data_IF_900267299562
#
_entry.id   IF_900267299562
#
_cell.length_a   1.000
_cell.length_b   1.000
_cell.length_c   1.000
_cell.angle_alpha   90.00
_cell.angle_beta   90.00
_cell.angle_gamma   90.00
#
_symmetry.space_group_name_H-M   'P 1'
#
loop_
_entity.id
_entity.type
_entity.pdbx_description
1 polymer ?
#
# COMPACT_ATOMS: atom_id res chain seq x y z
N UNK A 1 29.68 -6.86 -13.00
CA UNK A 1 31.04 -6.44 -12.20
C UNK A 1 31.48 -7.25 -11.47
N UNK A 2 32.95 -6.68 -10.84
CA UNK A 2 33.87 -7.26 -10.05
C UNK A 2 33.63 -6.65 -8.38
N UNK A 3 33.01 -7.70 -7.23
CA UNK A 3 32.74 -7.27 -6.60
C UNK A 3 34.39 -6.52 -5.75
N UNK A 4 33.95 -5.24 -5.06
CA UNK A 4 34.87 -4.71 -4.30
C UNK A 4 36.09 -5.79 -3.03
N UNK A 5 35.09 -6.19 -2.59
CA UNK A 5 35.79 -6.65 -1.44
C UNK A 5 36.15 -8.32 -1.33
N UNK A 6 35.69 -9.02 -2.54
CA UNK A 6 36.26 -10.58 -2.43
C UNK A 6 36.57 -10.46 -3.88
N UNK A 7 36.53 -9.40 -4.73
CA UNK A 7 36.76 -9.89 -5.99
C UNK A 7 36.17 -10.44 -6.94
N UNK A 8 35.58 -11.41 -6.51
CA UNK A 8 34.46 -12.26 -7.18
C UNK A 8 33.80 -11.33 -8.46
N UNK A 9 33.42 -12.20 -9.90
CA UNK A 9 32.86 -11.75 -10.53
C UNK A 9 31.64 -11.83 -10.58
N UNK A 10 29.81 -10.75 -10.85
CA UNK A 10 28.79 -10.35 -10.81
C UNK A 10 28.15 -10.95 -11.82
N UNK A 11 27.19 -10.89 -12.36
CA UNK A 11 26.46 -10.33 -13.41
C UNK A 11 26.21 -8.45 -12.68
N UNK A 12 25.96 -7.50 -13.95
CA UNK A 12 26.16 -6.51 -13.89
C UNK A 12 24.96 -5.59 -13.56
N UNK A 13 24.13 -6.78 -12.96
CA UNK A 13 22.46 -6.56 -12.31
C UNK A 13 22.47 -6.75 -10.74
N UNK A 14 23.35 -7.51 -10.68
CA UNK A 14 23.67 -8.22 -8.99
C UNK A 14 23.40 -6.98 -8.39
N UNK A 15 22.30 -7.20 -7.36
CA UNK A 15 22.20 -6.44 -6.20
C UNK A 15 23.58 -6.47 -5.21
N UNK A 16 23.95 -7.75 -5.03
CA UNK A 16 24.88 -8.24 -4.23
C UNK A 16 25.81 -9.48 -4.13
N UNK A 17 26.92 -9.37 -3.98
CA UNK A 17 27.84 -10.41 -4.43
C UNK A 17 27.00 -11.66 -3.97
N UNK A 18 27.18 -12.37 -5.10
CA UNK A 18 26.74 -14.17 -4.79
C UNK A 18 28.02 -14.95 -3.93
N UNK A 19 29.43 -14.18 -3.89
CA UNK A 19 30.67 -15.07 -3.23
C UNK A 19 30.12 -14.20 -1.41
N UNK A 20 29.91 -13.08 -1.24
CA UNK A 20 30.30 -12.84 0.18
C UNK A 20 29.36 -12.11 0.19
N UNK A 21 28.11 -11.71 -0.18
CA UNK A 21 26.81 -11.00 0.33
C UNK A 21 27.03 -9.35 0.07
N UNK A 22 28.33 -9.01 0.24
CA UNK A 22 28.09 -7.85 0.25
C UNK A 22 27.77 -7.09 -1.16
N UNK A 23 26.80 -6.10 -0.82
CA UNK A 23 26.15 -4.76 -1.96
C UNK A 23 27.17 -4.41 -2.56
N UNK A 24 27.17 -4.62 -4.19
CA UNK A 24 27.58 -4.49 -5.29
C UNK A 24 27.37 -2.63 -5.69
N UNK A 25 26.39 -2.45 -5.60
CA UNK A 25 25.48 -1.15 -6.01
C UNK A 25 25.55 -0.15 -4.67
N UNK A 26 26.26 -0.86 -3.29
CA UNK A 26 26.02 0.58 -1.99
C UNK A 26 27.37 1.46 -2.79
N UNK A 27 27.02 2.67 -2.47
CA UNK A 27 28.20 3.62 -2.37
C UNK A 27 28.83 3.51 -0.94
N UNK A 28 30.13 3.90 -0.87
CA UNK A 28 31.16 3.44 0.69
C UNK A 28 31.26 4.93 1.25
N UNK A 29 31.44 5.40 2.03
CA UNK A 29 31.83 6.37 2.90
C UNK A 29 32.97 7.07 1.75
N UNK A 30 33.09 8.68 1.78
CA UNK A 30 34.15 9.27 0.67
C UNK A 30 33.77 8.77 -0.60
N UNK A 31 33.01 8.32 -1.12
CA UNK A 31 33.04 7.71 -2.67
C UNK A 31 31.94 8.82 -2.85
N UNK A 32 32.49 9.63 -4.40
CA UNK A 32 31.66 10.83 -4.52
C UNK A 32 30.86 10.52 -5.98
N UNK A 33 29.91 11.06 -6.04
CA UNK A 33 28.46 10.83 -7.05
C UNK A 33 28.77 11.60 -7.82
N UNK A 34 28.48 11.89 -9.05
CA UNK A 34 27.79 13.35 -10.11
C UNK A 34 29.20 14.02 -10.05
N UNK A 35 30.79 14.06 -9.43
CA UNK A 35 31.77 14.59 -9.57
C UNK A 35 31.08 16.05 -8.28
N UNK A 36 30.36 15.71 -7.35
CA UNK A 36 29.95 16.76 -6.64
C UNK A 36 29.87 16.37 -5.35
N UNK A 37 28.98 15.01 -4.91
CA UNK A 37 28.23 14.55 -3.43
C UNK A 37 29.23 13.46 -3.21
N UNK A 38 29.44 13.99 -2.04
CA UNK A 38 30.53 13.19 -1.22
C UNK A 38 29.88 12.38 -0.55
N UNK A 39 29.43 10.72 -0.34
CA UNK A 39 28.66 10.22 0.57
C UNK A 39 29.16 10.41 1.99
N UNK A 40 28.65 10.67 2.90
CA UNK A 40 28.61 10.52 4.10
C UNK A 40 28.49 9.40 5.10
N UNK A 41 27.57 8.58 5.04
CA UNK A 41 26.90 8.00 5.15
C UNK A 41 25.58 7.35 4.61
N UNK A 42 25.33 5.91 5.19
CA UNK A 42 24.07 5.62 4.11
C UNK A 42 22.80 5.97 5.54
N UNK A 43 21.76 5.84 5.21
CA UNK A 43 20.68 6.48 5.95
C UNK A 43 19.16 5.55 6.00
N UNK A 44 19.26 5.06 4.71
CA UNK A 44 18.67 3.95 4.83
C UNK A 44 18.20 3.18 3.72
N UNK A 45 17.48 1.66 3.52
CA UNK A 45 17.33 0.94 2.11
C UNK A 45 15.55 1.29 1.85
N UNK A 46 15.52 1.93 0.77
CA UNK A 46 13.71 1.90 0.43
C UNK A 46 13.53 1.31 -0.36
N UNK A 47 12.48 0.65 -0.95
CA UNK A 47 11.95 0.17 -2.21
C UNK A 47 12.33 0.18 -3.80
N UNK A 48 12.71 1.60 -4.04
CA UNK A 48 13.82 2.12 -4.83
C UNK A 48 15.08 2.16 -5.05
N UNK A 49 15.57 1.85 -3.89
CA UNK A 49 17.13 2.13 -3.86
C UNK A 49 17.85 2.54 -2.05
N UNK A 50 18.98 2.70 -2.21
CA UNK A 50 19.59 2.95 -1.12
C UNK A 50 19.52 4.97 -1.12
N UNK A 51 19.56 5.18 0.23
CA UNK A 51 19.39 6.78 0.52
C UNK A 51 20.32 7.14 1.47
N UNK A 52 21.43 7.68 1.14
CA UNK A 52 22.31 8.32 1.59
C UNK A 52 22.58 9.71 2.04
N UNK A 53 23.27 9.85 3.28
CA UNK A 53 23.58 11.58 3.26
C UNK A 53 24.68 11.89 2.98
N UNK A 54 24.80 13.14 2.68
CA UNK A 54 26.23 13.39 1.59
C UNK A 54 26.35 14.83 1.41
N UNK A 55 27.69 15.26 1.63
CA UNK A 55 28.00 16.27 1.41
C UNK A 55 28.08 16.88 0.00
N UNK A 56 27.11 17.53 -0.40
CA UNK A 56 27.57 18.96 -1.63
C UNK A 56 28.26 19.60 -1.46
N UNK A 57 29.59 19.17 -2.71
CA UNK A 57 30.98 20.12 -2.51
C UNK A 57 31.44 21.09 -3.24
N UNK A 58 30.11 21.66 -4.11
CA UNK A 58 29.75 23.12 -4.88
C UNK A 58 29.06 24.16 -3.74
N UNK A 59 28.41 23.25 -3.03
CA UNK A 59 27.09 24.72 -1.77
C UNK A 59 27.41 24.39 -0.75
N UNK A 60 28.58 23.40 -0.46
CA UNK A 60 29.02 23.42 1.21
C UNK A 60 27.98 22.81 1.78
N UNK A 61 26.85 22.11 1.68
CA UNK A 61 25.86 21.48 2.68
C UNK A 61 25.56 20.53 2.57
N UNK A 62 24.88 20.14 3.64
CA UNK A 62 24.42 18.56 3.58
C UNK A 62 23.47 18.17 2.78
N UNK A 63 23.07 17.01 2.03
CA UNK A 63 21.60 16.74 1.37
C UNK A 63 21.90 15.24 1.63
N UNK A 64 20.76 14.82 0.89
CA UNK A 64 20.34 13.54 0.90
C UNK A 64 20.76 12.88 -0.41
N UNK A 65 21.17 11.77 -1.01
CA UNK A 65 20.87 11.14 -1.89
C UNK A 65 20.29 9.95 -2.32
N UNK A 66 19.55 9.86 -2.96
CA UNK A 66 19.15 8.74 -3.32
C UNK A 66 19.50 7.68 -4.66
N UNK A 67 20.19 6.56 -4.35
CA UNK A 67 20.30 6.25 -5.21
C UNK A 67 19.29 5.02 -6.49
N UNK A 68 18.59 4.62 -7.49
CA UNK A 68 17.94 4.33 -7.86
C UNK A 68 18.40 2.94 -7.98
N UNK A 69 17.76 1.86 -8.47
CA UNK A 69 17.96 0.49 -8.50
C UNK A 69 18.21 0.42 -10.43
N UNK A 70 18.88 -0.20 -11.08
CA UNK A 70 18.62 -0.34 -12.19
C UNK A 70 17.67 -0.71 -13.17
N UNK A 71 16.67 -1.44 -12.53
CA UNK A 71 15.61 -2.01 -13.34
C UNK A 71 14.32 -0.44 -13.31
N UNK A 72 14.36 0.49 -12.50
CA UNK A 72 13.85 1.91 -12.70
C UNK A 72 14.72 3.17 -14.29
N UNK A 73 15.56 2.67 -14.21
CA UNK A 73 16.42 3.11 -15.22
C UNK A 73 16.44 2.54 -16.94
N UNK A 74 16.21 1.45 -16.92
CA UNK A 74 16.59 0.78 -18.10
C UNK A 74 15.70 0.72 -19.64
N UNK A 75 14.45 1.61 -19.47
CA UNK A 75 13.49 1.20 -20.84
C UNK A 75 13.36 2.54 -20.86
N UNK A 76 13.45 3.28 -22.37
CA UNK A 76 13.22 4.49 -22.85
C UNK A 76 12.25 5.76 -22.53
N UNK A 77 11.14 4.33 -22.58
CA UNK A 77 9.75 5.32 -22.28
C UNK A 77 9.41 5.70 -20.84
N UNK A 78 9.94 4.53 -19.82
CA UNK A 78 9.75 4.36 -18.52
C UNK A 78 10.95 5.46 -18.16
N UNK A 79 12.06 5.87 -18.94
CA UNK A 79 13.06 6.86 -18.46
C UNK A 79 12.66 8.19 -18.69
N UNK A 80 11.75 8.74 -19.57
CA UNK A 80 11.09 9.71 -19.83
C UNK A 80 10.15 9.70 -19.10
N UNK A 81 9.40 9.08 -18.28
CA UNK A 81 8.27 9.28 -17.88
C UNK A 81 8.68 9.50 -16.30
N UNK A 82 9.61 9.07 -16.23
CA UNK A 82 10.44 9.23 -14.95
C UNK A 82 11.03 10.31 -14.56
N UNK A 83 11.56 11.41 -15.79
CA UNK A 83 12.59 12.52 -15.34
C UNK A 83 11.63 13.80 -15.86
N UNK A 84 9.80 13.20 -16.59
CA UNK A 84 8.89 13.89 -16.41
C UNK A 84 8.42 14.42 -14.91
N UNK A 85 8.54 13.13 -14.25
CA UNK A 85 7.64 13.14 -12.82
C UNK A 85 8.36 13.97 -11.73
N UNK A 86 10.07 13.92 -11.95
CA UNK A 86 10.74 14.53 -11.54
C UNK A 86 11.05 16.19 -11.82
N UNK A 87 11.36 16.34 -12.71
CA UNK A 87 10.56 17.36 -13.10
C UNK A 87 9.63 18.55 -12.33
N UNK A 88 8.21 17.50 -12.36
CA UNK A 88 6.84 18.04 -11.95
C UNK A 88 7.20 18.10 -10.23
N UNK A 89 7.97 17.27 -9.70
CA UNK A 89 8.25 17.20 -8.30
C UNK A 89 9.80 18.01 -7.93
N UNK A 90 10.18 18.65 -8.65
CA UNK A 90 11.03 19.65 -8.24
C UNK A 90 10.25 20.90 -7.98
N UNK A 91 8.89 21.32 -8.69
CA UNK A 91 8.22 22.82 -8.37
C UNK A 91 7.83 22.74 -7.36
N UNK A 92 7.51 21.74 -6.66
CA UNK A 92 6.99 21.60 -5.33
C UNK A 92 7.55 22.04 -4.59
N UNK A 93 7.09 23.03 -3.88
CA UNK A 93 7.89 24.67 -2.94
C UNK A 93 7.32 24.71 -1.78
N UNK A 94 6.92 23.75 -0.51
CA UNK A 94 6.79 24.17 -0.01
C UNK A 94 7.05 23.27 1.95
N UNK A 95 7.06 24.35 2.62
CA UNK A 95 8.01 24.20 4.14
C UNK A 95 7.06 22.45 4.98
N UNK A 96 6.37 22.16 4.25
CA UNK A 96 5.85 20.55 5.00
C UNK A 96 6.06 19.49 3.91
N UNK A 97 6.87 19.70 2.74
CA UNK A 97 7.21 18.79 1.69
C UNK A 97 8.71 19.03 1.26
N UNK A 98 9.44 17.95 1.29
CA UNK A 98 10.75 17.13 1.24
C UNK A 98 11.02 17.83 -0.25
N UNK A 99 12.47 19.02 -0.38
CA UNK A 99 12.51 19.82 -1.47
C UNK A 99 13.45 18.76 -2.26
N UNK A 100 13.08 18.51 -4.13
CA UNK A 100 14.01 17.98 -4.37
C UNK A 100 14.88 18.80 -4.90
N UNK A 101 16.55 18.61 -4.84
CA UNK A 101 17.10 19.84 -5.67
C UNK A 101 17.32 19.32 -7.31
N UNK A 102 18.09 18.03 -7.25
CA UNK A 102 18.22 17.58 -8.51
C UNK A 102 18.18 16.37 -9.23
N UNK A 103 18.19 15.84 -10.41
CA UNK A 103 19.04 14.13 -10.72
C UNK A 103 19.85 14.21 -11.59
N UNK A 104 20.44 13.67 -11.08
CA UNK A 104 21.60 13.10 -11.60
C UNK A 104 21.95 11.28 -12.62
N UNK A 105 23.12 11.49 -13.46
CA UNK A 105 23.53 10.01 -13.52
C UNK A 105 25.01 10.42 -13.27
N UNK A 106 25.72 9.13 -12.90
CA UNK A 106 27.26 8.53 -13.36
C UNK A 106 27.61 7.49 -12.96
N UNK A 107 28.52 7.14 -14.03
CA UNK A 107 28.65 5.55 -14.33
C UNK A 107 27.34 4.64 -14.24
N UNK A 108 26.14 5.10 -14.81
CA UNK A 108 25.50 4.32 -14.88
C UNK A 108 24.41 4.14 -13.60
N UNK A 109 25.00 4.96 -12.84
CA UNK A 109 24.21 4.80 -12.05
C UNK A 109 23.37 6.54 -11.74
N UNK A 110 22.10 6.15 -11.41
CA UNK A 110 21.14 7.80 -10.91
C UNK A 110 20.67 7.69 -9.94
N UNK A 111 20.41 8.83 -9.79
CA UNK A 111 20.50 9.34 -8.15
C UNK A 111 19.62 10.84 -8.64
N UNK A 112 19.06 10.93 -7.08
CA UNK A 112 18.05 12.17 -6.73
C UNK A 112 18.95 12.61 -5.95
N UNK A 113 19.35 14.35 -5.52
CA UNK A 113 19.60 14.29 -4.52
C UNK A 113 18.27 15.26 -4.23
N UNK A 114 18.19 15.86 -2.72
CA UNK A 114 16.99 16.25 -1.67
C UNK A 114 17.77 16.58 -0.85
N UNK A 115 16.57 17.43 0.12
CA UNK A 115 16.96 18.63 0.93
C UNK A 115 17.09 17.07 2.67
N UNK A 116 18.46 17.33 3.00
CA UNK A 116 18.29 16.18 3.98
C UNK A 116 17.82 16.98 5.23
N UNK A 117 16.51 15.78 5.83
CA UNK A 117 16.12 16.61 6.63
C UNK A 117 16.70 16.06 8.43
N UNK A 118 16.82 16.59 9.48
CA UNK A 118 17.78 16.32 10.46
C UNK A 118 16.25 15.91 11.44
N UNK A 119 16.32 14.79 11.50
CA UNK A 119 15.23 14.58 12.26
C UNK A 119 14.55 13.00 12.39
N UNK A 120 13.08 12.53 12.98
CA UNK A 120 13.15 11.21 12.87
C UNK A 120 11.44 10.86 12.21
N UNK A 121 11.14 9.70 11.20
CA UNK A 121 10.30 9.81 10.83
C UNK A 121 8.73 9.38 12.03
N UNK A 122 8.12 9.65 11.76
CA UNK A 122 6.75 9.47 12.44
C UNK A 122 6.73 7.89 13.12
N UNK A 123 6.65 6.80 12.56
CA UNK A 123 6.88 5.72 12.69
C UNK A 123 7.68 5.10 13.61
N UNK A 124 8.65 5.62 13.73
CA UNK A 124 9.82 5.85 14.57
C UNK A 124 9.95 6.22 16.08
N UNK A 125 9.03 8.02 15.76
CA UNK A 125 8.78 8.65 16.98
C UNK A 125 7.29 7.76 17.75
N UNK A 126 6.50 7.58 16.63
CA UNK A 126 5.63 7.04 17.65
C UNK A 126 6.07 5.80 18.89
N UNK A 127 7.18 4.75 17.94
CA UNK A 127 7.49 3.74 18.56
C UNK A 127 8.29 4.03 20.12
N UNK A 128 9.63 5.66 20.06
CA UNK A 128 10.15 5.80 20.92
C UNK A 128 9.20 6.48 22.32
N UNK A 129 7.73 6.95 21.89
CA UNK A 129 6.87 7.36 22.65
C UNK A 129 5.90 6.64 23.11
N UNK A 130 6.30 4.85 23.19
CA UNK A 130 5.30 4.31 23.53
C UNK A 130 4.27 3.59 22.69
N UNK A 131 4.53 3.79 21.40
CA UNK A 131 3.77 3.37 20.39
C UNK A 131 2.91 4.26 19.53
N UNK A 132 2.42 5.74 20.42
CA UNK A 132 1.43 6.30 19.88
C UNK A 132 1.64 8.00 20.21
N UNK A 133 1.46 8.35 19.21
CA UNK A 133 1.40 10.64 19.61
C UNK A 133 0.70 10.56 20.56
N UNK A 134 0.77 11.67 21.64
CA UNK A 134 -0.48 12.35 22.29
C UNK A 134 -1.54 13.01 21.41
N UNK A 135 -2.53 13.82 22.01
CA UNK A 135 -3.73 13.92 20.93
C UNK A 135 -3.10 15.62 20.09
N UNK A 136 -2.08 16.06 20.94
CA UNK A 136 -1.92 17.71 20.39
C UNK A 136 -0.37 17.25 19.62
N UNK A 137 0.25 16.88 19.59
CA UNK A 137 1.29 16.72 18.64
C UNK A 137 0.49 15.61 17.87
N UNK A 138 0.04 14.89 17.76
CA UNK A 138 -0.94 13.72 16.47
C UNK A 138 -1.94 14.73 15.87
N UNK A 139 -2.25 15.67 15.91
CA UNK A 139 -3.26 16.42 15.49
C UNK A 139 -1.93 17.88 14.28
N UNK A 140 -1.09 17.79 15.71
CA UNK A 140 -0.12 18.89 14.62
C UNK A 140 0.91 18.19 13.17
N UNK A 141 0.99 17.00 14.09
CA UNK A 141 1.61 16.25 12.43
C UNK A 141 0.79 15.89 11.07
N UNK A 142 -0.46 15.54 11.92
CA UNK A 142 -1.48 15.35 10.70
C UNK A 142 -1.97 16.35 10.12
N UNK A 143 -2.02 17.53 10.28
CA UNK A 143 -2.34 18.80 10.14
C UNK A 143 -1.35 19.40 8.70
N UNK A 144 -0.06 19.63 9.38
CA UNK A 144 1.05 20.00 8.70
C UNK A 144 1.01 18.67 7.76
N UNK A 145 0.79 17.17 7.51
CA UNK A 145 1.19 16.37 6.75
C UNK A 145 -0.07 16.69 5.50
N UNK A 146 -1.25 17.05 6.11
CA UNK A 146 -2.47 17.38 4.97
C UNK A 146 -2.20 18.59 4.09
N UNK A 147 -1.41 20.04 5.11
CA UNK A 147 -0.90 20.82 4.11
C UNK A 147 0.13 21.05 2.93
N UNK A 148 1.08 19.56 3.73
CA UNK A 148 2.05 19.39 2.23
C UNK A 148 1.67 18.49 1.58
N UNK A 149 0.33 17.70 1.84
CA UNK A 149 -0.23 16.71 0.59
C UNK A 149 -0.55 17.50 -0.41
N UNK A 150 -1.44 18.80 0.49
CA UNK A 150 -2.02 19.74 -1.07
C UNK A 150 -1.06 19.93 -1.99
N UNK A 151 -0.12 21.03 -1.42
CA UNK A 151 1.02 21.54 -1.86
C UNK A 151 1.32 20.35 -3.29
N UNK A 152 1.38 18.87 -2.63
CA UNK A 152 1.78 18.24 -3.91
C UNK A 152 0.61 17.67 -4.76
N UNK A 153 -0.12 18.34 -4.51
CA UNK A 153 -1.75 18.25 -5.21
C UNK A 153 -1.81 18.77 -5.88
N UNK A 154 -1.42 19.83 -5.93
CA UNK A 154 -1.53 21.31 -6.23
C UNK A 154 -0.72 21.24 -7.91
N UNK A 155 0.54 20.85 -8.15
CA UNK A 155 1.09 20.71 -8.94
C UNK A 155 0.77 19.05 -10.08
N UNK A 156 -0.05 18.40 -10.09
CA UNK A 156 -0.79 17.73 -10.51
C UNK A 156 -0.23 16.24 -10.00
N UNK A 157 0.67 16.13 -9.07
CA UNK A 157 1.17 15.00 -8.62
C UNK A 157 0.30 14.24 -7.45
N UNK A 158 0.10 12.73 -7.27
CA UNK A 158 -0.55 11.97 -6.87
C UNK A 158 0.71 11.31 -5.89
N UNK A 159 0.88 11.60 -4.85
CA UNK A 159 1.91 10.67 -3.47
C UNK A 159 1.76 9.09 -3.29
N UNK A 160 1.08 8.43 -3.88
CA UNK A 160 0.62 6.83 -3.42
C UNK A 160 1.80 6.04 -2.84
N UNK A 161 2.17 6.39 -2.26
CA UNK A 161 3.22 5.68 -0.59
C UNK A 161 2.89 6.44 0.42
N UNK A 162 2.03 7.15 0.33
CA UNK A 162 1.84 7.78 1.78
C UNK A 162 1.68 7.00 3.01
N UNK A 163 2.40 6.92 4.34
CA UNK A 163 2.52 6.56 5.02
C UNK A 163 3.56 7.26 6.74
N UNK A 164 3.44 6.89 7.50
CA UNK A 164 3.83 7.09 8.81
C UNK A 164 5.10 7.59 8.91
N UNK A 165 5.76 6.11 7.71
CA UNK A 165 7.50 6.30 7.36
C UNK A 165 8.02 7.42 6.74
N UNK A 166 7.11 7.44 5.59
CA UNK A 166 7.45 8.88 5.15
C UNK A 166 6.98 10.34 5.17
N UNK A 167 6.61 10.35 6.61
CA UNK A 167 6.70 11.86 7.20
C UNK A 167 7.25 11.75 8.45
N UNK A 168 8.34 13.03 8.17
CA UNK A 168 9.78 13.64 9.20
C UNK A 168 9.16 14.23 9.76
N UNK A 169 9.40 14.63 11.26
CA UNK A 169 9.53 15.38 11.87
C UNK A 169 10.97 15.45 12.51
N UNK A 170 11.33 17.16 11.75
CA UNK A 170 11.92 17.67 12.14
C UNK A 170 12.84 18.09 13.72
N UNK A 171 14.00 18.22 14.02
CA UNK A 171 14.20 18.95 15.16
C UNK A 171 13.28 20.18 15.99
N UNK A 172 12.75 21.52 14.80
CA UNK A 172 11.91 22.46 14.94
C UNK A 172 10.44 21.83 15.09
N UNK A 173 10.55 20.78 15.06
CA UNK A 173 9.24 20.04 15.25
C UNK A 173 8.15 20.08 13.82
N UNK A 174 8.77 20.66 12.72
CA UNK A 174 7.92 20.44 10.85
C UNK A 174 8.13 19.60 11.00
N UNK A 175 7.14 19.50 9.88
CA UNK A 175 6.79 18.19 9.34
C UNK A 175 7.09 18.07 7.78
N UNK A 176 7.75 17.07 7.54
CA UNK A 176 8.31 16.86 5.74
C UNK A 176 7.58 15.71 5.39
N UNK A 177 7.05 15.86 4.22
CA UNK A 177 7.03 15.12 3.50
C UNK A 177 8.30 14.58 2.55
N UNK A 178 8.40 13.05 2.40
CA UNK A 178 9.43 12.63 2.13
C UNK A 178 8.70 11.86 1.02
N UNK A 179 9.58 11.19 -0.35
CA UNK A 179 9.49 10.05 -1.42
C UNK A 179 7.80 10.11 -2.03
N UNK A 180 7.45 11.28 -2.16
CA UNK A 180 6.13 11.72 -3.00
C UNK A 180 6.49 10.85 -4.18
N UNK A 181 5.41 10.38 -5.36
CA UNK A 181 5.63 10.62 -6.54
C UNK A 181 6.38 9.50 -7.77
N UNK A 182 7.78 9.20 -6.87
CA UNK A 182 8.44 8.65 -7.51
C UNK A 182 8.26 7.45 -7.62
N UNK A 183 7.77 6.65 -6.70
CA UNK A 183 7.66 5.11 -6.59
C UNK A 183 7.19 4.34 -7.40
N UNK A 184 6.44 5.18 -8.27
CA UNK A 184 5.25 4.16 -9.22
C UNK A 184 5.75 4.07 -10.54
N UNK A 185 6.59 4.67 -11.37
CA UNK A 185 6.30 5.31 -12.54
C UNK A 185 6.96 4.00 -13.37
N UNK A 186 7.36 2.99 -12.56
CA UNK A 186 8.84 1.95 -13.05
C UNK A 186 8.10 0.53 -13.59
N UNK A 187 6.50 0.52 -12.89
CA UNK A 187 5.65 -0.80 -13.10
C UNK A 187 4.58 -0.83 -13.41
N UNK A 188 3.64 0.19 -13.46
CA UNK A 188 2.12 -0.40 -13.81
C UNK A 188 1.75 0.97 -14.55
N UNK A 189 1.76 1.97 -15.54
CA UNK A 189 1.13 2.87 -16.47
C UNK A 189 1.13 1.99 -17.66
N UNK A 190 0.41 0.97 -17.39
CA UNK A 190 -0.74 0.68 -18.34
C UNK A 190 -1.87 1.61 -18.26
N UNK A 191 -2.05 1.97 -19.26
CA UNK A 191 -3.37 3.04 -19.27
C UNK A 191 -4.98 2.35 -18.93
N UNK A 192 -4.56 1.13 -18.17
CA UNK A 192 -6.19 0.74 -17.76
C UNK A 192 -5.68 0.52 -16.07
N UNK A 193 -6.40 1.76 -15.43
CA UNK A 193 -6.12 1.59 -13.87
C UNK A 193 -5.61 -0.03 -12.98
N UNK A 194 -4.63 0.16 -12.48
CA UNK A 194 -3.86 -0.83 -11.62
C UNK A 194 -2.98 -1.02 -10.93
N UNK A 195 -2.98 -0.12 -9.84
CA UNK A 195 -1.77 0.14 -8.97
C UNK A 195 -1.60 -0.68 -7.68
N UNK A 196 -2.34 -1.98 -8.07
CA UNK A 196 -1.84 -2.61 -6.62
C UNK A 196 -0.67 -3.84 -7.29
N UNK A 197 -1.21 -3.95 -7.54
CA UNK A 197 -0.82 -5.41 -8.51
C UNK A 197 -0.05 -5.43 -9.99
N UNK A 198 1.15 -5.98 -9.83
CA UNK A 198 1.98 -6.00 -10.99
C UNK A 198 1.70 -7.55 -11.83
N UNK A 199 1.83 -7.62 -12.97
CA UNK A 199 1.52 -8.43 -13.73
C UNK A 199 2.12 -10.00 -13.27
N UNK A 200 2.93 -9.71 -12.53
CA UNK A 200 3.77 -10.92 -12.02
C UNK A 200 2.80 -11.23 -10.37
N UNK A 201 1.83 -10.57 -10.50
CA UNK A 201 1.37 -10.63 -9.06
C UNK A 201 1.74 -10.17 -7.67
N UNK A 202 2.99 -9.91 -7.39
CA UNK A 202 3.44 -9.24 -6.53
C UNK A 202 2.84 -7.60 -6.21
N UNK A 203 2.57 -7.75 -4.82
CA UNK A 203 2.11 -6.45 -4.56
C UNK A 203 2.51 -5.36 -4.01
N UNK A 204 2.40 -4.65 -5.19
CA UNK A 204 3.34 -3.25 -4.97
C UNK A 204 3.12 -2.44 -4.13
N UNK A 205 3.81 -2.00 -2.81
CA UNK A 205 3.57 -0.69 -1.95
C UNK A 205 3.36 -1.82 -0.52
N UNK A 206 2.58 -0.64 0.39
CA UNK A 206 2.68 -1.35 1.75
C UNK A 206 1.00 -1.25 1.94
N UNK A 207 0.47 -2.41 1.78
CA UNK A 207 -1.07 -3.13 1.47
C UNK A 207 -1.44 -2.32 2.85
N UNK A 208 -1.00 -1.91 4.06
CA UNK A 208 -1.91 -1.28 5.08
C UNK A 208 -2.14 0.34 5.12
N UNK A 209 -1.42 0.79 4.19
CA UNK A 209 -1.73 2.05 3.45
C UNK A 209 -2.90 2.31 2.18
N UNK A 210 -2.72 1.38 1.51
CA UNK A 210 -3.89 1.57 0.00
C UNK A 210 -5.13 1.63 0.16
N UNK A 211 -5.66 2.71 -0.70
CA UNK A 211 -7.10 2.67 -0.82
C UNK A 211 -7.90 1.83 -1.56
N UNK A 212 -8.96 1.77 -1.28
CA UNK A 212 -9.81 0.95 -1.89
C UNK A 212 -9.85 0.54 -3.36
N UNK A 213 -9.99 1.85 -3.66
CA UNK A 213 -9.44 1.46 -5.81
C UNK A 213 -8.23 1.41 -5.90
N UNK A 214 -7.13 1.62 -5.14
CA UNK A 214 -5.67 0.69 -5.52
C UNK A 214 -6.33 -0.31 -5.11
N UNK A 215 -6.54 -1.21 -4.00
CA UNK A 215 -7.21 -2.52 -3.82
C UNK A 215 -7.68 -3.33 -5.23
N UNK A 216 -8.49 -2.94 -5.73
CA UNK A 216 -9.06 -2.96 -6.75
C UNK A 216 -8.84 -2.66 -7.97
N UNK A 217 -7.51 -1.78 -8.49
CA UNK A 217 -6.62 -2.05 -9.44
C UNK A 217 -7.36 -0.43 -10.19
N UNK A 218 -8.54 0.06 -9.92
CA UNK A 218 -9.29 0.78 -10.19
C UNK A 218 -8.24 2.33 -10.15
N UNK A 219 -9.25 2.98 -11.49
CA UNK A 219 -8.32 4.33 -11.78
C UNK A 219 -7.80 5.30 -10.55
N UNK A 220 -6.89 5.71 -10.14
CA UNK A 220 -6.17 6.44 -8.92
C UNK A 220 -6.81 7.96 -9.11
N UNK A 221 -7.08 8.90 -8.23
CA UNK A 221 -7.08 10.11 -8.04
C UNK A 221 -6.23 10.26 -6.40
N UNK A 222 -6.08 12.38 -6.52
CA UNK A 222 -5.52 12.55 -5.19
C UNK A 222 -6.27 11.77 -4.25
N UNK A 223 -7.43 11.68 -4.11
CA UNK A 223 -7.99 11.09 -3.20
C UNK A 223 -8.09 9.96 -2.79
N UNK A 224 -7.01 9.39 -3.31
CA UNK A 224 -6.41 8.28 -2.68
C UNK A 224 -5.00 7.97 -2.02
N UNK A 225 -4.40 9.09 -1.99
CA UNK A 225 -3.65 9.96 -1.05
C UNK A 225 -4.63 10.20 0.50
N UNK A 226 -5.72 11.00 0.37
CA UNK A 226 -6.55 11.44 1.52
C UNK A 226 -6.75 10.02 2.30
N UNK A 227 -7.58 8.92 1.73
CA UNK A 227 -7.60 7.86 2.56
C UNK A 227 -6.23 7.47 3.02
N UNK A 228 -5.05 7.19 2.35
CA UNK A 228 -3.30 6.90 3.01
C UNK A 228 -3.12 8.26 4.23
N UNK A 229 -3.78 9.37 3.99
CA UNK A 229 -3.87 10.27 5.21
C UNK A 229 -4.50 9.55 6.41
N UNK A 230 -5.70 9.24 6.37
CA UNK A 230 -7.05 8.99 6.61
C UNK A 230 -6.20 7.71 8.03
N UNK A 231 -5.51 6.72 7.19
CA UNK A 231 -4.87 5.35 7.71
C UNK A 231 -3.48 5.95 9.08
N UNK A 232 -3.11 7.02 7.72
CA UNK A 232 -1.61 7.50 9.13
C UNK A 232 -2.28 8.40 9.96
N UNK A 233 -3.05 8.97 10.19
CA UNK A 233 -3.48 9.70 11.25
C UNK A 233 -4.38 9.05 12.22
N UNK A 234 -4.95 7.97 12.07
CA UNK A 234 -5.45 6.81 12.39
C UNK A 234 -4.00 6.08 13.52
N UNK A 235 -3.30 5.56 12.68
CA UNK A 235 -1.98 5.13 12.76
C UNK A 235 -1.51 5.99 14.16
N UNK A 236 -0.89 7.18 13.73
CA UNK A 236 -0.75 8.65 14.68
C UNK A 236 -1.17 8.31 16.03
N UNK A 237 -2.77 8.63 15.89
CA UNK A 237 -3.27 8.53 17.77
C UNK A 237 -2.96 6.69 18.00
N UNK A 238 -3.24 5.79 17.22
CA UNK A 238 -3.80 4.63 17.86
C UNK A 238 -2.13 3.68 18.54
N UNK A 239 -1.20 3.77 17.14
CA UNK A 239 0.18 3.43 17.43
C UNK A 239 -0.20 2.03 16.39
N UNK A 240 -1.32 1.64 15.67
CA UNK A 240 -1.72 0.53 15.19
C UNK A 240 -2.69 1.16 13.38
N UNK A 241 -2.38 0.70 12.30
CA UNK A 241 -3.16 0.74 11.11
C UNK A 241 -4.49 0.08 11.56
N UNK A 242 -5.68 0.78 11.17
CA UNK A 242 -7.38 0.25 11.20
C UNK A 242 -7.41 -1.28 10.55
N UNK A 243 -6.71 -1.15 9.26
CA UNK A 243 -6.80 -3.00 8.91
C UNK A 243 -5.75 -3.35 8.61
N UNK A 244 -5.60 -4.66 9.19
CA UNK A 244 -4.49 -5.59 9.05
C UNK A 244 -5.18 -6.93 8.92
N UNK A 245 -5.07 -7.76 8.07
CA UNK A 245 -5.10 -9.36 8.04
C UNK A 245 -3.82 -10.05 8.17
N UNK A 246 -4.33 -11.57 8.15
CA UNK A 246 -3.47 -12.84 8.21
C UNK A 246 -2.03 -12.42 7.33
N UNK A 247 -2.42 -12.40 5.98
CA UNK A 247 -2.07 -12.06 4.87
C UNK A 247 -1.82 -11.02 3.82
N UNK A 248 -1.21 -10.20 3.19
CA UNK A 248 -1.62 -8.70 2.57
C UNK A 248 -2.59 -8.84 1.58
N UNK A 249 -2.78 -9.62 1.26
CA UNK A 249 -4.46 -9.84 0.40
C UNK A 249 -5.90 -10.02 1.28
N UNK A 250 -5.61 -10.67 2.39
CA UNK A 250 -6.60 -10.18 3.49
C UNK A 250 -6.53 -8.88 3.93
N UNK A 251 -5.50 -8.14 4.12
CA UNK A 251 -5.64 -6.41 4.65
C UNK A 251 -5.95 -5.56 3.18
N UNK A 252 -5.91 -6.66 2.00
CA UNK A 252 -5.92 -5.70 0.90
C UNK A 252 -8.55 -6.20 1.32
N UNK A 253 -8.33 -6.83 1.46
CA UNK A 253 -9.53 -7.29 1.32
C UNK A 253 -10.80 -5.83 2.28
N UNK A 254 -9.89 -6.00 4.04
CA UNK A 254 -10.49 -5.36 5.10
C UNK A 254 -10.59 -3.76 4.53
N UNK A 255 -9.52 -3.09 3.50
CA UNK A 255 -9.85 -1.92 3.05
C UNK A 255 -10.78 -1.89 2.29
N UNK A 256 -11.46 -2.64 1.33
CA UNK A 256 -12.33 -2.52 0.58
C UNK A 256 -13.73 -2.94 1.58
N UNK A 257 -14.07 -3.90 2.14
CA UNK A 257 -15.14 -3.99 2.80
C UNK A 257 -14.95 -3.60 4.57
N UNK A 258 -14.12 -3.50 5.11
CA UNK A 258 -13.92 -3.82 6.93
C UNK A 258 -14.63 -1.78 6.68
N UNK A 259 -15.70 -1.99 8.06
CA UNK A 259 -15.59 -0.51 8.49
C UNK A 259 -14.36 -0.29 9.86
N UNK A 260 -14.25 0.73 9.52
CA UNK A 260 -12.97 1.19 10.91
C UNK A 260 -13.64 1.15 12.03
N UNK A 261 -12.62 0.32 12.75
CA UNK A 261 -12.76 0.18 14.00
C UNK A 261 -12.50 1.59 14.77
N UNK A 262 -13.96 2.10 15.24
CA UNK A 262 -13.91 3.32 16.56
C UNK A 262 -14.06 2.41 17.66
N UNK A 263 -13.99 1.11 18.15
CA UNK A 263 -14.27 0.81 19.18
C UNK A 263 -13.26 0.02 19.99
N UNK A 264 -13.04 -0.36 21.35
CA UNK A 264 -12.09 -0.98 22.00
C UNK A 264 -10.77 0.13 22.75
N UNK A 265 -10.33 -0.96 23.37
CA UNK A 265 -9.40 -0.25 23.90
C UNK A 265 -8.27 0.89 23.13
N UNK A 266 -7.80 0.04 21.98
CA UNK A 266 -7.50 1.14 21.03
C UNK A 266 -7.29 2.15 20.29
N UNK A 267 -8.81 2.02 19.69
CA UNK A 267 -9.49 3.49 19.62
C UNK A 267 -9.51 4.26 20.30
N UNK A 268 -10.24 4.01 22.01
CA UNK A 268 -10.09 4.96 22.51
C UNK A 268 -8.96 6.19 22.56
N UNK A 269 -7.84 6.02 22.44
CA UNK A 269 -7.36 7.13 21.89
C UNK A 269 -6.92 8.03 21.19
N UNK A 270 -8.08 7.74 20.40
CA UNK A 270 -8.60 8.74 19.28
C UNK A 270 -9.50 9.72 19.89
N UNK A 271 -9.45 11.33 19.54
CA UNK A 271 -10.19 11.81 20.55
C UNK A 271 -11.36 12.23 19.80
N UNK A 272 -12.68 12.50 20.25
CA UNK A 272 -13.88 11.95 19.52
C UNK A 272 -14.06 13.07 18.60
N UNK A 273 -13.93 14.35 18.64
CA UNK A 273 -13.55 15.11 17.79
C UNK A 273 -12.67 14.88 16.59
N UNK A 274 -11.41 13.84 16.64
CA UNK A 274 -11.27 13.58 15.34
C UNK A 274 -11.97 12.15 14.46
N UNK A 275 -12.96 11.38 15.52
CA UNK A 275 -13.25 10.52 14.83
C UNK A 275 -14.79 10.98 13.29
N UNK A 276 -14.84 12.08 13.30
CA UNK A 276 -15.55 12.00 12.22
C UNK A 276 -14.97 12.56 11.00
N UNK A 277 -13.67 12.83 11.10
CA UNK A 277 -12.35 13.45 10.27
C UNK A 277 -12.02 12.31 9.59
N UNK A 278 -11.65 11.04 10.51
CA UNK A 278 -10.52 9.73 10.37
C UNK A 278 -12.07 9.03 9.25
N UNK A 279 -13.40 9.05 9.67
CA UNK A 279 -13.99 8.29 8.84
C UNK A 279 -14.36 8.78 7.60
N UNK A 280 -14.48 10.18 7.76
CA UNK A 280 -14.98 10.74 6.47
C UNK A 280 -13.39 10.39 5.30
N UNK A 281 -12.58 10.84 5.89
CA UNK A 281 -11.20 10.49 4.70
C UNK A 281 -11.29 9.01 4.64
N UNK A 282 -11.65 7.80 5.76
CA UNK A 282 -11.59 6.72 5.09
C UNK A 282 -12.85 5.82 4.40
N UNK A 283 -13.98 7.01 3.95
CA UNK A 283 -14.85 6.36 3.40
C UNK A 283 -14.63 5.32 2.33
N UNK A 284 -15.47 4.27 2.10
CA UNK A 284 -14.80 3.47 0.70
C UNK A 284 -14.96 4.03 -0.25
N UNK A 285 -16.29 4.58 -1.25
CA UNK A 285 -16.63 5.70 -2.10
C UNK A 285 -15.84 7.08 -1.76
N UNK A 286 -14.48 6.99 -3.07
CA UNK A 286 -14.10 8.36 -2.74
C UNK A 286 -14.72 9.35 -2.93
N UNK A 287 -16.07 9.10 -3.60
CA UNK A 287 -17.01 10.45 -3.61
C UNK A 287 -16.94 10.70 -1.84
N UNK A 288 -17.52 10.36 -1.14
CA UNK A 288 -17.85 10.61 0.21
C UNK A 288 -16.61 11.18 0.98
N UNK A 289 -15.37 11.17 0.58
CA UNK A 289 -14.10 11.47 1.61
C UNK A 289 -14.26 13.39 1.19
N UNK A 290 -12.92 13.55 1.42
CA UNK A 290 -12.79 15.55 1.58
C UNK A 290 -12.37 15.58 0.00
N UNK A 291 -12.36 17.09 -0.85
CA UNK A 291 -12.72 17.25 -2.54
C UNK A 291 -10.58 16.85 -2.47
N UNK A 292 -10.66 17.74 -1.20
CA UNK A 292 -8.96 18.43 -1.10
C UNK A 292 -8.53 18.32 0.18
N UNK A 293 -6.93 17.80 0.38
CA UNK A 293 -6.47 17.99 1.51
C UNK A 293 -6.50 18.80 2.52
N UNK A 294 -6.43 19.94 1.96
CA UNK A 294 -6.87 21.36 3.10
C UNK A 294 -8.05 21.29 3.50
N UNK A 295 -9.03 20.65 2.90
CA UNK A 295 -10.28 20.28 3.75
C UNK A 295 -10.03 19.71 5.14
N UNK A 296 -9.29 18.64 4.74
CA UNK A 296 -9.09 17.84 5.95
C UNK A 296 -7.96 18.42 7.07
N UNK A 297 -7.25 19.39 6.48
CA UNK A 297 -6.59 19.93 7.27
C UNK A 297 -7.17 20.68 8.11
N UNK A 298 -8.56 21.32 8.00
CA UNK A 298 -9.19 22.46 8.63
C UNK A 298 -10.31 21.59 9.24
N UNK A 299 -10.50 20.57 8.86
CA UNK A 299 -11.42 19.82 9.70
C UNK A 299 -10.48 19.36 11.06
N UNK A 300 -9.21 18.83 10.93
CA UNK A 300 -8.36 18.66 12.02
C UNK A 300 -8.38 19.58 12.55
N UNK A 301 -7.84 21.07 12.10
CA UNK A 301 -7.62 21.73 13.32
C UNK A 301 -8.93 22.57 14.44
N UNK A 302 -9.96 22.40 13.24
CA UNK A 302 -10.98 22.59 14.39
C UNK A 302 -11.64 21.41 15.29
N UNK A 303 -11.34 19.83 15.01
CA UNK A 303 -11.36 18.86 15.81
C UNK A 303 -10.21 19.11 16.99
N UNK A 304 -9.05 19.58 16.52
CA UNK A 304 -7.67 20.19 17.50
C UNK A 304 -8.65 21.32 18.96
N UNK A 305 -8.90 21.76 18.11
CA UNK A 305 -9.67 23.01 19.32
C UNK A 305 -11.14 22.42 19.81
N UNK A 306 -12.06 21.59 19.71
CA UNK A 306 -13.00 21.00 20.22
C UNK A 306 -12.21 19.83 21.14
N UNK A 307 -11.38 19.31 20.74
CA UNK A 307 -10.13 18.42 21.77
C UNK A 307 -9.71 19.16 23.36
N UNK A 308 -9.66 20.32 23.21
CA UNK A 308 -8.53 21.38 23.73
C UNK A 308 -9.77 22.20 24.87
N UNK A 309 -10.87 22.28 23.86
CA UNK A 309 -12.22 22.94 24.56
C UNK A 309 -12.76 21.89 25.96
N UNK A 310 -12.60 20.64 25.53
CA UNK A 310 -13.67 19.73 26.22
C UNK A 310 -15.17 19.89 25.91
N UNK A 311 -15.03 20.21 24.36
CA UNK A 311 -16.47 20.17 24.11
C UNK A 311 -16.63 18.83 23.58
N UNK A 312 -17.61 17.95 24.00
CA UNK A 312 -18.56 16.91 23.76
C UNK A 312 -18.84 17.19 22.15
N UNK A 313 -17.91 15.74 21.04
CA UNK A 313 -18.64 16.16 19.66
C UNK A 313 -20.31 15.83 19.40
N UNK A 314 -20.36 17.24 18.91
CA UNK A 314 -21.80 17.16 18.56
C UNK A 314 -22.42 15.83 17.91
N UNK A 315 -23.83 15.14 18.51
CA UNK A 315 -24.10 14.04 17.59
C UNK A 315 -24.48 14.48 16.31
N UNK A 316 -23.22 14.00 15.57
CA UNK A 316 -23.89 13.67 13.82
C UNK A 316 -25.12 12.93 14.10
N UNK A 317 -25.98 13.99 12.85
CA UNK A 317 -27.52 13.24 12.72
C UNK A 317 -27.06 11.49 12.32
N UNK A 318 -27.39 10.75 13.25
CA UNK A 318 -28.12 9.24 13.49
C UNK A 318 -28.61 9.08 11.70
N UNK A 319 -27.99 8.38 10.76
CA UNK A 319 -28.68 8.38 9.90
C UNK A 319 -28.50 6.53 10.29
N UNK A 320 -29.84 5.55 10.59
CA UNK A 320 -30.16 4.36 10.85
C UNK A 320 -28.93 3.33 10.20
N UNK A 321 -28.24 2.71 10.91
CA UNK A 321 -27.83 1.60 11.08
C UNK A 321 -29.02 0.06 10.96
N UNK A 322 -29.04 -0.58 10.29
CA UNK A 322 -29.60 -2.03 10.63
C UNK A 322 -29.10 -2.63 11.57
N UNK A 323 -29.92 -2.70 12.72
CA UNK A 323 -29.16 -3.61 14.29
C UNK A 323 -28.92 -4.91 14.11
N UNK A 324 -27.55 -5.17 13.89
CA UNK A 324 -27.24 -6.48 14.13
C UNK A 324 -27.31 -7.03 15.06
N UNK A 325 -27.97 -8.27 15.06
CA UNK A 325 -28.58 -9.19 16.15
C UNK A 325 -27.32 -9.89 16.49
N UNK A 326 -27.13 -9.94 17.62
CA UNK A 326 -25.73 -11.22 17.78
C UNK A 326 -26.13 -12.37 17.82
N UNK A 327 -25.27 -13.23 17.26
CA UNK A 327 -25.88 -14.63 16.30
C UNK A 327 -24.79 -15.54 17.65
N UNK A 328 -25.32 -16.77 18.44
CA UNK A 328 -24.60 -16.93 19.67
C UNK A 328 -23.24 -17.78 19.21
N UNK A 329 -22.64 -18.31 20.38
CA UNK A 329 -21.46 -18.81 20.05
C UNK A 329 -20.78 -19.72 19.43
N UNK A 330 -19.70 -20.09 18.72
CA UNK A 330 -19.18 -20.42 17.99
C UNK A 330 -19.08 -22.12 18.45
N UNK A 331 -20.00 -23.30 17.84
CA UNK A 331 -19.50 -24.56 17.21
C UNK A 331 -17.98 -24.88 17.42
N UNK A 332 -18.05 -26.10 17.80
CA UNK A 332 -16.70 -26.46 17.98
C UNK A 332 -15.63 -27.06 16.56
N UNK A 333 -14.46 -26.55 16.70
CA UNK A 333 -13.68 -26.67 15.32
C UNK A 333 -13.71 -28.04 14.94
N UNK A 334 -14.22 -28.05 13.80
CA UNK A 334 -13.34 -29.41 12.82
C UNK A 334 -11.93 -29.23 12.36
N UNK A 335 -10.93 -30.36 12.77
CA UNK A 335 -9.88 -29.97 12.43
C UNK A 335 -9.74 -30.91 10.83
N UNK A 336 -9.31 -30.04 10.06
CA UNK A 336 -8.79 -30.99 8.82
C UNK A 336 -8.02 -32.11 8.49
N UNK A 337 -8.58 -33.03 8.28
CA UNK A 337 -7.99 -34.25 8.04
C UNK A 337 -6.51 -34.23 6.67
N UNK A 338 -5.71 -34.63 6.61
CA UNK A 338 -4.27 -34.61 5.75
C UNK A 338 -4.83 -35.21 4.68
N UNK A 339 -5.44 -35.13 3.70
CA UNK A 339 -5.30 -36.05 2.48
C UNK A 339 -6.01 -35.16 1.37
N UNK A 340 -5.40 -34.50 0.33
CA UNK A 340 -5.31 -33.68 -0.55
C UNK A 340 -4.45 -33.54 -1.42
N UNK A 341 -4.34 -34.68 -2.17
CA UNK A 341 -2.65 -34.26 -3.23
C UNK A 341 -3.45 -33.63 -4.27
N UNK A 342 -3.09 -32.01 -4.22
CA UNK A 342 -3.67 -31.48 -5.50
C UNK A 342 -2.57 -31.18 -6.69
N UNK A 343 -2.97 -31.67 -7.76
CA UNK A 343 -1.88 -31.74 -8.73
C UNK A 343 -1.81 -30.47 -9.39
N UNK A 344 -2.34 -29.35 -8.59
CA UNK A 344 -2.14 -28.04 -9.80
C UNK A 344 -1.66 -26.91 -8.76
N UNK A 345 -0.87 -26.31 -9.38
CA UNK A 345 0.09 -25.13 -8.50
C UNK A 345 -0.67 -23.96 -9.11
N UNK A 346 -1.28 -23.26 -7.10
CA UNK A 346 -1.95 -22.54 -6.97
C UNK A 346 -1.10 -20.71 -7.06
N UNK A 347 -1.30 -19.63 -8.02
CA UNK A 347 -1.54 -19.10 -8.17
C UNK A 347 -1.55 -18.08 -6.63
N UNK A 348 -0.32 -17.46 -5.63
CA UNK A 348 -1.09 -16.75 -4.38
C UNK A 348 -1.16 -15.37 -4.93
N UNK A 349 -1.94 -14.49 -5.92
CA UNK A 349 -1.94 -13.62 -6.41
C UNK A 349 -3.36 -13.11 -6.34
N UNK A 350 -3.68 -12.14 -5.78
CA UNK A 350 -5.10 -11.36 -5.58
C UNK A 350 -5.43 -10.94 -7.30
N UNK A 351 -6.85 -11.71 -7.19
CA UNK A 351 -7.31 -11.70 -8.37
C UNK A 351 -9.00 -10.82 -7.94
N UNK A 352 -9.27 -9.50 -8.46
CA UNK A 352 -10.33 -9.02 -8.84
C UNK A 352 -11.71 -9.38 -9.45
N UNK A 353 -12.82 -10.06 -8.41
CA UNK A 353 -13.64 -10.62 -8.96
C UNK A 353 -15.11 -9.79 -8.45
N UNK A 354 -16.06 -9.89 -9.33
CA UNK A 354 -17.80 -9.71 -8.80
C UNK A 354 -18.08 -10.92 -8.60
N UNK A 355 -18.25 -11.08 -7.37
CA UNK A 355 -19.21 -12.31 -6.66
C UNK A 355 -20.86 -12.49 -6.68
N UNK A 356 -21.52 -12.96 -7.31
CA UNK A 356 -23.18 -12.84 -7.46
C UNK A 356 -23.54 -14.30 -6.66
N UNK A 357 -24.57 -13.82 -6.27
CA UNK A 357 -25.42 -14.57 -5.47
C UNK A 357 -26.54 -14.68 -6.07
N UNK A 358 -26.90 -15.84 -7.24
CA UNK A 358 -28.30 -16.17 -8.15
C UNK A 358 -29.30 -16.81 -7.40
N UNK A 359 -30.35 -16.05 -7.78
CA UNK A 359 -31.79 -17.09 -7.03
C UNK A 359 -32.53 -17.60 -8.26
N UNK A 360 -33.50 -18.34 -8.21
CA UNK A 360 -34.04 -19.49 -8.98
C UNK A 360 -34.37 -19.56 -10.35
N UNK A 361 -34.67 -17.77 -10.48
CA UNK A 361 -34.34 -17.57 -12.30
C UNK A 361 -33.17 -17.26 -12.58
N UNK A 362 -32.31 -16.90 -11.84
CA UNK A 362 -30.30 -16.56 -12.69
C UNK A 362 -30.95 -14.53 -12.22
N UNK A 363 -31.60 -14.49 -11.87
CA UNK A 363 -32.23 -13.10 -10.55
C UNK A 363 -30.48 -12.81 -9.50
N UNK A 364 -30.28 -11.73 -9.99
CA UNK A 364 -29.02 -11.25 -8.43
C UNK A 364 -29.71 -10.93 -7.40
N UNK A 365 -29.18 -11.47 -6.86
CA UNK A 365 -30.07 -11.36 -5.04
C UNK A 365 -28.73 -10.90 -4.24
N UNK A 366 -27.38 -10.74 -4.42
CA UNK A 366 -26.84 -9.77 -3.76
C UNK A 366 -25.21 -10.00 -4.70
N UNK A 367 -24.70 -9.08 -4.61
CA UNK A 367 -23.67 -8.49 -5.25
C UNK A 367 -22.61 -7.75 -4.11
N UNK A 368 -21.34 -8.28 -4.40
CA UNK A 368 -20.49 -7.75 -4.12
C UNK A 368 -18.49 -7.85 -4.83
N UNK A 369 -17.77 -6.60 -4.53
CA UNK A 369 -16.24 -6.88 -5.21
C UNK A 369 -15.50 -7.76 -4.14
N UNK A 370 -15.16 -8.51 -4.76
CA UNK A 370 -14.02 -9.28 -4.39
C UNK A 370 -12.65 -9.70 -4.23
N UNK A 371 -11.61 -10.39 -3.68
CA UNK A 371 -10.66 -10.62 -4.32
C UNK A 371 -10.52 -12.33 -3.87
N UNK A 372 -9.56 -12.60 -4.74
CA UNK A 372 -9.33 -14.13 -4.85
C UNK A 372 -8.13 -14.33 -3.60
N UNK A 373 -8.00 -14.64 -2.62
CA UNK A 373 -6.44 -15.49 -1.69
C UNK A 373 -6.04 -16.27 -2.64
N UNK A 374 -6.25 -17.24 -3.29
CA UNK A 374 -5.79 -18.44 -4.49
C UNK A 374 -6.51 -18.74 -5.31
N UNK A 375 -5.69 -18.63 -6.91
CA UNK A 375 -6.64 -19.28 -7.84
C UNK A 375 -5.80 -20.60 -8.62
N UNK A 376 -6.23 -21.65 -9.19
CA UNK A 376 -6.26 -22.30 -10.40
C UNK A 376 -6.87 -22.62 -10.55
N UNK A 377 -6.59 -24.07 -11.94
CA UNK A 377 -7.40 -23.99 -13.04
C UNK A 377 -9.12 -24.63 -13.16
N UNK A 378 -9.34 -25.25 -11.64
CA UNK A 378 -10.49 -25.76 -11.29
C UNK A 378 -11.02 -25.22 -10.41
N UNK A 379 -10.71 -24.25 -9.89
CA UNK A 379 -11.28 -23.31 -8.36
C UNK A 379 -10.24 -22.40 -8.02
N UNK A 380 -11.18 -21.33 -7.19
CA UNK A 380 -10.58 -20.12 -6.12
C UNK A 380 -10.97 -20.32 -4.82
N UNK A 381 -10.11 -19.68 -4.12
CA UNK A 381 -10.69 -19.12 -2.93
C UNK A 381 -10.86 -17.70 -3.11
N UNK A 382 -12.00 -17.47 -2.37
CA UNK A 382 -12.42 -16.10 -2.28
C UNK A 382 -12.72 -15.98 -0.97
N UNK A 383 -12.43 -14.17 -0.52
CA UNK A 383 -12.76 -13.74 0.59
C UNK A 383 -14.79 -13.35 0.10
N UNK A 384 -15.53 -12.91 1.67
CA UNK A 384 -16.98 -12.55 1.48
C UNK A 384 -17.23 -12.40 2.51
N UNK A 385 -18.07 -10.96 2.48
CA UNK A 385 -19.14 -10.80 3.53
C UNK A 385 -20.55 -11.57 3.28
N UNK A 386 -20.77 -12.04 2.35
CA UNK A 386 -22.26 -13.29 2.14
C UNK A 386 -22.22 -14.21 3.20
N UNK A 387 -22.50 -13.59 4.44
CA UNK A 387 -23.03 -15.03 5.58
C UNK A 387 -24.04 -16.29 4.91
N UNK A 388 -25.05 -15.71 4.44
CA UNK A 388 -25.96 -16.39 4.17
C UNK A 388 -25.09 -17.67 2.67
N UNK A 389 -24.03 -17.76 2.37
CA UNK A 389 -23.53 -18.85 1.37
C UNK A 389 -23.73 -20.15 2.17
N UNK A 390 -23.65 -20.94 1.74
CA UNK A 390 -23.89 -22.71 2.35
C UNK A 390 -22.89 -23.51 0.94
N UNK A 391 -22.10 -24.29 1.51
CA UNK A 391 -21.87 -25.71 0.79
C UNK A 391 -22.55 -26.17 -0.18
N UNK A 392 -22.79 -26.25 -1.78
CA UNK A 392 -23.34 -26.48 -2.58
C UNK A 392 -24.40 -25.46 -2.83
N UNK A 393 -24.44 -24.05 -2.55
CA UNK A 393 -24.35 -23.17 -3.06
C UNK A 393 -23.87 -22.66 -4.67
N UNK A 394 -24.50 -22.24 -5.42
CA UNK A 394 -24.27 -21.53 -6.93
C UNK A 394 -24.17 -20.35 -7.13
N UNK A 395 -22.64 -19.77 -7.11
CA UNK A 395 -22.66 -18.51 -7.35
C UNK A 395 -21.73 -17.99 -8.98
N UNK A 396 -21.76 -17.02 -9.10
CA UNK A 396 -21.64 -16.24 -10.63
C UNK A 396 -20.25 -15.41 -10.41
N UNK A 397 -18.84 -15.74 -10.44
CA UNK A 397 -17.51 -15.15 -10.36
C UNK A 397 -16.99 -13.91 -11.98
N UNK A 398 -16.97 -13.18 -11.70
CA UNK A 398 -16.80 -12.47 -12.90
C UNK A 398 -15.59 -11.72 -12.53
N UNK A 399 -14.63 -11.79 -13.79
CA UNK A 399 -13.24 -11.20 -13.52
C UNK A 399 -13.65 -9.55 -13.68
N UNK A 400 -13.07 -8.32 -12.67
CA UNK A 400 -13.15 -6.97 -12.91
C UNK A 400 -12.39 -7.09 -14.18
N UNK A 401 -11.27 -6.83 -14.43
CA UNK A 401 -10.47 -6.84 -15.00
C UNK A 401 -10.51 -7.90 -17.13
N UNK A 402 -10.89 -8.68 -16.89
CA UNK A 402 -10.88 -9.41 -18.12
C UNK A 402 -12.03 -10.53 -18.60
N UNK A 403 -12.06 -11.00 -19.45
CA UNK A 403 -13.20 -11.54 -20.05
C UNK A 403 -13.80 -12.90 -19.23
N UNK A 404 -12.74 -13.32 -18.46
CA UNK A 404 -13.18 -14.81 -17.75
C UNK A 404 -14.58 -14.17 -16.76
N UNK A 405 -15.45 -15.04 -16.80
CA UNK A 405 -16.30 -15.43 -16.07
C UNK A 405 -17.23 -16.50 -16.06
N UNK A 406 -17.61 -17.59 -15.00
CA UNK A 406 -17.96 -18.62 -14.71
C UNK A 406 -18.82 -18.57 -13.60
N UNK A 407 -19.53 -20.19 -13.43
CA UNK A 407 -20.64 -19.86 -12.54
C UNK A 407 -19.45 -21.14 -11.69
N UNK A 408 -19.80 -21.08 -10.04
CA UNK A 408 -18.91 -21.83 -9.05
C UNK A 408 -19.87 -22.51 -8.05
N UNK A 409 -19.34 -23.19 -7.79
CA UNK A 409 -19.86 -24.07 -6.93
C UNK A 409 -19.07 -24.18 -4.95
N UNK A 410 -20.18 -23.44 -4.07
CA UNK A 410 -19.67 -23.59 -2.51
C UNK A 410 -18.77 -24.96 -2.14
N UNK A 411 -18.10 -25.08 -2.49
CA UNK A 411 -17.46 -26.61 -1.70
C UNK A 411 -17.22 -26.61 0.29
N UNK A 412 -16.70 -25.48 0.44
CA UNK A 412 -17.23 -24.70 1.67
C UNK A 412 -16.39 -23.44 2.40
N UNK A 413 -17.17 -23.22 3.73
CA UNK A 413 -16.69 -21.73 3.75
C UNK A 413 -16.27 -22.06 4.99
N UNK A 414 -15.20 -21.26 5.72
CA UNK A 414 -14.56 -20.66 6.72
C UNK A 414 -14.57 -19.24 7.41
N UNK A 415 -13.98 -18.92 8.44
CA UNK A 415 -13.54 -18.11 8.94
C UNK A 415 -12.28 -18.16 9.59
N UNK A 416 -11.23 -16.98 8.81
CA UNK A 416 -9.75 -16.92 9.45
C UNK A 416 -9.64 -16.71 10.74
N UNK A 417 -8.51 -16.37 10.70
CA UNK A 417 -7.80 -15.99 12.40
C UNK A 417 -8.78 -14.64 12.76
N UNK A 418 -7.80 -13.74 11.19
CA UNK A 418 -8.20 -12.38 10.68
C UNK A 418 -9.82 -11.94 10.80
N UNK A 419 -10.33 -12.95 11.25
CA UNK A 419 -12.33 -12.92 11.15
C UNK A 419 -12.44 -12.49 9.89
N UNK A 420 -12.11 -12.47 9.08
CA UNK A 420 -12.62 -12.96 7.40
C UNK A 420 -13.02 -13.91 6.75
N UNK A 421 -14.02 -14.16 6.20
CA UNK A 421 -14.79 -15.25 5.43
C UNK A 421 -14.48 -15.43 4.34
N UNK A 422 -14.04 -16.63 4.11
CA UNK A 422 -13.43 -17.43 3.02
C UNK A 422 -14.14 -18.74 2.20
N UNK A 423 -14.65 -18.23 0.92
CA UNK A 423 -14.99 -19.59 0.53
C UNK A 423 -13.98 -20.53 -0.70
N UNK A 424 -13.92 -21.83 -0.67
CA UNK A 424 -13.40 -22.20 -1.41
C UNK A 424 -14.97 -23.02 -2.56
N UNK A 425 -14.23 -22.01 -3.86
CA UNK A 425 -14.90 -22.11 -5.20
C UNK A 425 -14.85 -23.71 -5.97
N UNK A 426 -15.50 -23.90 -6.82
CA UNK A 426 -15.01 -25.25 -7.65
C UNK A 426 -15.37 -24.48 -9.01
N UNK A 427 -14.99 -24.20 -9.89
CA UNK A 427 -15.89 -23.87 -11.24
C UNK A 427 -16.32 -25.34 -11.88
N UNK A 428 -17.72 -24.46 -12.57
CA UNK A 428 -18.65 -25.53 -13.36
C UNK A 428 -18.81 -25.19 -14.59
N UNK A 429 -18.78 -23.98 -15.01
CA UNK A 429 -18.81 -23.98 -16.90
C UNK A 429 -17.10 -23.79 -17.54
N UNK A 430 -16.03 -23.59 -16.95
CA UNK A 430 -14.95 -22.95 -17.68
C UNK A 430 -13.67 -23.23 -16.89
N UNK A 431 -12.94 -23.76 -16.93
CA UNK A 431 -11.69 -23.79 -16.01
C UNK A 431 -10.82 -22.08 -16.08
N UNK A 432 -10.34 -21.76 -15.00
CA UNK A 432 -9.95 -20.44 -15.42
C UNK A 432 -8.60 -20.83 -16.29
N UNK A 433 -8.69 -19.39 -17.26
CA UNK A 433 -7.53 -19.36 -18.23
C UNK A 433 -6.27 -19.04 -18.38
N UNK A 434 -5.17 -19.34 -18.41
CA UNK A 434 -3.84 -19.44 -18.31
C UNK A 434 -3.40 -17.87 -17.34
N UNK A 435 -3.64 -16.71 -18.32
CA UNK A 435 -3.64 -15.53 -17.63
C UNK A 435 -3.91 -15.53 -16.12
N UNK A 436 -4.53 -16.39 -15.73
CA UNK A 436 -5.14 -16.03 -14.07
C UNK A 436 -4.45 -17.00 -13.53
N UNK A 437 -3.60 -17.94 -14.13
CA UNK A 437 -3.03 -19.49 -13.12
C UNK A 437 -1.94 -19.38 -13.86
N UNK A 438 -0.43 -19.62 -12.99
CA UNK A 438 0.80 -19.77 -13.07
C UNK A 438 0.73 -21.11 -13.43
N UNK A 439 0.79 -21.54 -14.68
CA UNK A 439 1.26 -23.06 -14.88
C UNK A 439 3.26 -23.28 -14.92
N UNK A 440 3.39 -23.29 -14.30
CA UNK A 440 5.03 -23.98 -13.55
C UNK A 440 5.21 -24.87 -15.21
N UNK A 441 5.86 -24.33 -16.38
CA UNK A 441 6.03 -25.33 -17.54
C UNK A 441 7.38 -25.85 -16.55
N UNK A 442 6.62 -27.50 -16.20
CA UNK A 442 7.29 -28.52 -15.51
C UNK A 442 8.67 -28.71 -16.70
N UNK A 443 9.60 -28.56 -16.66
CA UNK A 443 10.64 -28.92 -17.58
C UNK A 443 11.11 -30.40 -17.84
N UNK A 444 10.42 -30.55 -19.19
CA UNK A 444 10.85 -31.96 -19.49
C UNK A 444 12.06 -31.87 -19.78
N UNK A 445 13.02 -32.16 -18.94
CA UNK A 445 14.37 -33.05 -18.68
C UNK A 445 13.96 -34.33 -19.76
N UNK A 446 14.33 -33.78 -20.71
CA UNK A 446 14.37 -34.88 -21.59
C UNK A 446 15.75 -36.02 -21.05
N UNK A 447 15.74 -37.29 -20.66
CA UNK A 447 16.84 -38.43 -20.59
C UNK A 447 17.03 -38.75 -21.61
N UNK A 448 18.15 -38.37 -22.60
CA UNK A 448 18.90 -39.17 -23.33
C UNK A 448 19.81 -40.11 -22.68
N UNK A 449 20.02 -41.06 -23.52
CA UNK A 449 20.79 -42.27 -22.80
C UNK A 449 22.57 -41.96 -23.30
#
# INVERSE_FOLDING_TARGET
MICPACKALNEDSAEACFTCGRALTALTQGSVIGKRYEILSPLGKGGMGMVYKAHDRELDETVAIKVLRAEFANTGEMAKRFRHEIKLARKVSHRNVCRIHDYGEDGGVRFISMEYVEGTDIKQLARDKGGYLEADEAFDVATQTADGLQAIHDVGIIHRDLKTSNIMRDNSGRVRLMDFGIAKIGGADRSTGGGGLTSTGQIMGTPEYMSPEQCLGDKIDHRSDIYALGIAVYEIFTGSVPFRGDTPVATLFKHIQDPVPFEGPVAARIPLSAVPVIRKALAKNRADRFGQATEMAEALRKAQQQAKAGVPADAAPTGGHPVIVPVGEPGAAVTPTPTDRRRASRLDIPVNFKIRRLGTAGTVLQEERTVAENMGRGGARVFTTMSSLAPGDIVELEHVDGPFKTRAEVRGSYVGKDRIRRLNLRFLDSPAPDYLVHVDEGGTGGRRR
#
